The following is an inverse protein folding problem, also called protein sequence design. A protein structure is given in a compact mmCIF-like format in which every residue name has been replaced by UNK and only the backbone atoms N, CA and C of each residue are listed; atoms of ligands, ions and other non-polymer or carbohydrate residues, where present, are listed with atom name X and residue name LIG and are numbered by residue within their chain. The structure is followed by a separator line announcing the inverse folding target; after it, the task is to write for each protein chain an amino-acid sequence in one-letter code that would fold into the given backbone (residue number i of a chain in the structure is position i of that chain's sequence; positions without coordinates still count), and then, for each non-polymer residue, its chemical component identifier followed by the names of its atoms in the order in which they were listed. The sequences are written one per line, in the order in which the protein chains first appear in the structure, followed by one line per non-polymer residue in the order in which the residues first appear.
data_IF_956449349231
#
_entry.id   IF_956449349231
#
_cell.length_a   1.000
_cell.length_b   1.000
_cell.length_c   1.000
_cell.angle_alpha   90.00
_cell.angle_beta   90.00
_cell.angle_gamma   90.00
#
_symmetry.space_group_name_H-M   'P 1'
#
loop_
_entity.id
_entity.type
_entity.pdbx_description
1 polymer ?
#
# COMPACT_ATOMS: atom_id res chain seq x y z
N UNK A 1 37.42 46.25 -38.23
CA UNK A 1 36.12 46.27 -37.70
C UNK A 1 36.46 44.58 -37.41
N UNK A 2 35.85 44.31 -36.24
CA UNK A 2 36.16 42.52 -35.34
C UNK A 2 34.77 42.29 -35.69
N UNK A 3 34.44 40.86 -36.19
CA UNK A 3 33.02 40.17 -35.68
C UNK A 3 33.20 39.18 -34.84
N UNK A 4 32.46 39.16 -34.13
CA UNK A 4 32.52 38.11 -33.11
C UNK A 4 31.38 37.04 -33.16
N UNK A 5 31.72 35.88 -34.01
CA UNK A 5 30.98 34.64 -33.65
C UNK A 5 30.53 34.20 -32.62
N UNK A 6 29.34 34.18 -32.31
CA UNK A 6 28.73 33.66 -31.06
C UNK A 6 28.05 31.84 -31.38
N UNK A 7 28.94 31.15 -31.25
CA UNK A 7 28.09 30.20 -31.61
C UNK A 7 27.14 29.54 -30.49
N UNK A 8 25.60 29.54 -30.70
CA UNK A 8 24.54 28.71 -30.31
C UNK A 8 24.73 27.26 -29.99
N UNK A 9 25.27 26.69 -29.01
CA UNK A 9 24.73 25.39 -28.84
C UNK A 9 23.39 24.78 -28.49
N UNK A 10 22.55 24.51 -29.70
CA UNK A 10 21.23 23.98 -29.62
C UNK A 10 21.50 22.64 -28.90
N UNK A 11 20.59 22.50 -27.31
CA UNK A 11 20.74 21.56 -26.49
C UNK A 11 19.91 20.70 -27.13
N UNK A 12 19.94 19.69 -27.30
CA UNK A 12 18.42 18.20 -27.61
C UNK A 12 18.12 18.16 -26.58
N UNK A 13 16.36 18.78 -25.97
CA UNK A 13 15.96 18.38 -25.26
C UNK A 13 15.44 16.76 -25.77
N UNK A 14 15.55 15.45 -24.65
CA UNK A 14 14.82 14.50 -25.27
C UNK A 14 13.40 14.35 -24.62
N UNK A 15 12.57 14.98 -25.49
CA UNK A 15 11.47 14.86 -24.91
C UNK A 15 11.15 12.81 -24.54
N UNK A 16 11.31 12.34 -23.43
CA UNK A 16 10.52 10.83 -23.38
C UNK A 16 9.21 10.69 -23.38
N UNK A 17 8.92 10.24 -24.41
CA UNK A 17 7.46 10.38 -24.53
C UNK A 17 6.92 9.37 -23.75
N UNK A 18 6.62 9.33 -22.67
CA UNK A 18 6.07 8.45 -21.90
C UNK A 18 4.71 7.40 -22.48
N UNK A 19 4.66 6.16 -22.94
CA UNK A 19 3.53 5.69 -23.58
C UNK A 19 2.16 6.09 -22.44
N UNK A 20 1.38 7.01 -23.07
CA UNK A 20 0.01 6.98 -22.51
C UNK A 20 -0.91 5.99 -22.27
N UNK A 21 -1.37 5.74 -21.33
CA UNK A 21 -2.57 4.63 -21.11
C UNK A 21 -3.73 5.28 -22.28
N UNK A 22 -4.31 4.33 -22.62
CA UNK A 22 -5.60 4.81 -23.68
C UNK A 22 -6.51 5.32 -22.86
N UNK A 23 -7.35 6.34 -22.92
CA UNK A 23 -8.09 7.24 -22.30
C UNK A 23 -10.08 5.91 -22.49
N UNK A 24 -10.07 5.94 -21.27
CA UNK A 24 -11.39 5.17 -21.32
C UNK A 24 -11.10 3.61 -21.04
N UNK A 25 -10.07 3.19 -21.27
CA UNK A 25 -9.53 1.56 -20.71
C UNK A 25 -9.77 1.82 -19.46
N UNK A 26 -9.63 0.52 -18.58
CA UNK A 26 -9.18 0.09 -17.17
C UNK A 26 -8.55 -0.30 -17.41
N UNK A 27 -7.19 -0.58 -16.38
CA UNK A 27 -6.21 -1.45 -16.22
C UNK A 27 -5.64 -1.64 -14.93
N UNK A 28 -5.17 -2.68 -14.92
CA UNK A 28 -4.54 -3.29 -13.69
C UNK A 28 -3.23 -2.33 -13.44
N UNK A 29 -2.84 -2.29 -12.10
CA UNK A 29 -1.84 -1.36 -11.56
C UNK A 29 -0.05 -2.28 -12.20
N UNK A 30 -0.55 -3.29 -12.16
CA UNK A 30 0.59 -4.24 -13.44
C UNK A 30 0.89 -3.81 -14.60
N UNK A 31 -0.40 -3.48 -15.29
CA UNK A 31 -0.26 -3.31 -16.87
C UNK A 31 -0.10 -1.58 -16.75
N UNK A 32 -0.40 -1.04 -15.81
CA UNK A 32 -0.09 0.40 -16.18
C UNK A 32 1.75 0.79 -15.64
N UNK A 33 2.18 -0.07 -14.48
CA UNK A 33 3.75 -0.14 -14.20
C UNK A 33 4.67 -0.24 -15.45
N UNK A 34 4.15 -1.63 -16.35
CA UNK A 34 4.53 -2.25 -17.38
C UNK A 34 4.67 -1.05 -19.01
N UNK A 35 3.57 -0.69 -18.79
CA UNK A 35 3.21 0.77 -19.89
C UNK A 35 4.30 1.90 -19.51
N UNK A 36 4.47 2.35 -17.68
CA UNK A 36 5.58 3.64 -17.92
C UNK A 36 5.19 3.53 -16.44
N UNK A 37 5.75 5.41 -16.11
CA UNK A 37 5.89 5.48 -14.38
C UNK A 37 4.53 6.03 -14.23
N UNK A 38 3.40 5.40 -14.26
CA UNK A 38 2.22 5.46 -13.18
C UNK A 38 2.17 5.97 -12.08
N UNK A 39 3.28 5.23 -11.28
CA UNK A 39 3.04 4.57 -9.73
C UNK A 39 2.44 5.88 -8.81
N UNK A 40 3.26 7.45 -8.86
CA UNK A 40 2.59 8.40 -8.42
C UNK A 40 1.12 8.81 -8.83
N UNK A 41 0.65 8.51 -10.12
CA UNK A 41 -0.68 8.58 -10.55
C UNK A 41 -1.47 7.49 -9.24
N UNK A 42 -1.00 6.79 -9.37
CA UNK A 42 -1.75 5.40 -8.88
C UNK A 42 -1.92 5.80 -7.28
N UNK A 43 -0.98 5.96 -6.43
CA UNK A 43 -0.89 6.31 -5.40
C UNK A 43 -1.56 7.59 -4.83
N UNK A 44 -2.27 8.66 -6.10
CA UNK A 44 -2.59 10.02 -5.94
C UNK A 44 -4.11 9.60 -6.05
N UNK A 45 -4.16 8.28 -7.13
CA UNK A 45 -6.05 8.02 -6.96
C UNK A 45 -5.92 7.11 -5.55
N UNK A 46 -5.28 6.59 -5.05
CA UNK A 46 -5.78 5.73 -3.66
C UNK A 46 -5.67 6.69 -2.67
N UNK A 47 -5.23 7.50 -2.62
CA UNK A 47 -5.14 8.83 -1.76
C UNK A 47 -6.85 9.53 -1.25
N UNK A 48 -6.82 9.78 -3.29
CA UNK A 48 -8.68 10.68 -2.62
C UNK A 48 -9.62 9.60 -2.62
N UNK A 49 -8.97 8.31 -2.36
CA UNK A 49 -10.33 7.37 -1.67
C UNK A 49 -10.01 6.80 -0.03
N UNK A 50 -8.97 8.24 0.45
CA UNK A 50 -8.75 7.72 1.74
C UNK A 50 -8.07 5.87 1.93
N UNK A 51 -7.40 5.47 0.75
CA UNK A 51 -6.76 4.07 1.00
C UNK A 51 -5.20 4.58 0.71
N UNK A 52 -4.79 3.90 2.00
CA UNK A 52 -3.25 3.59 2.25
C UNK A 52 -2.56 3.26 1.05
N UNK A 53 -1.70 3.69 -0.18
CA UNK A 53 -0.82 2.77 -0.66
C UNK A 53 0.20 2.06 0.14
N UNK A 54 -0.17 0.33 -0.66
CA UNK A 54 0.38 -0.97 -0.43
C UNK A 54 0.93 -1.46 -1.57
N UNK A 55 1.92 -1.83 -1.97
CA UNK A 55 1.70 -3.11 -3.10
C UNK A 55 0.70 -3.64 -3.54
N UNK A 56 0.20 -4.30 -2.91
CA UNK A 56 -1.36 -4.83 -3.20
C UNK A 56 -2.60 -3.83 -3.46
N UNK A 57 -2.16 -2.44 -2.91
CA UNK A 57 -3.35 -1.46 -3.30
C UNK A 57 -2.78 -1.16 -4.84
N UNK A 58 -1.76 -0.76 -4.76
CA UNK A 58 -1.06 -0.42 -6.15
C UNK A 58 -1.01 -1.11 -7.24
N UNK A 59 -0.79 -2.79 -7.41
CA UNK A 59 -0.53 -3.38 -8.16
C UNK A 59 -1.79 -4.58 -8.58
N UNK A 60 -2.41 -4.33 -7.59
CA UNK A 60 -3.98 -5.61 -7.94
C UNK A 60 -5.14 -4.62 -8.22
N UNK A 61 -4.88 -3.61 -8.16
CA UNK A 61 -6.13 -2.29 -8.48
C UNK A 61 -6.74 -2.04 -9.57
N UNK A 62 -7.71 -2.03 -10.21
CA UNK A 62 -8.24 -1.68 -11.62
C UNK A 62 -7.94 0.10 -11.22
N UNK A 63 -7.40 0.74 -12.45
CA UNK A 63 -7.47 2.41 -12.59
C UNK A 63 -8.09 2.31 -14.00
N UNK A 64 -9.38 3.18 -13.93
CA UNK A 64 -9.51 3.99 -15.31
C UNK A 64 -8.37 5.22 -16.03
N UNK A 65 -8.44 4.80 -16.87
CA UNK A 65 -7.52 6.10 -17.74
C UNK A 65 -8.24 7.18 -18.26
N UNK A 66 -8.21 8.49 -17.71
CA UNK A 66 -8.61 9.37 -18.21
C UNK A 66 -7.67 10.30 -18.84
N UNK A 67 -8.02 11.24 -19.48
CA UNK A 67 -7.46 12.54 -19.84
C UNK A 67 -7.77 14.20 -19.21
N UNK A 68 -8.41 13.87 -17.73
CA UNK A 68 -8.37 14.66 -17.61
C UNK A 68 -7.43 15.32 -16.14
N UNK A 69 -7.67 16.02 -15.16
CA UNK A 69 -6.71 16.37 -14.31
C UNK A 69 -6.41 15.03 -13.60
N UNK A 70 -7.34 14.32 -13.16
CA UNK A 70 -6.58 13.25 -12.85
C UNK A 70 -6.33 11.65 -13.37
N UNK A 71 -5.58 11.42 -13.93
CA UNK A 71 -4.68 11.32 -14.98
C UNK A 71 -5.66 9.33 -14.80
N UNK A 72 -5.35 9.26 -13.63
CA UNK A 72 -6.24 7.87 -13.17
C UNK A 72 -6.89 7.87 -12.16
N UNK A 73 -8.10 7.28 -12.55
CA UNK A 73 -9.39 6.94 -11.28
C UNK A 73 -9.30 5.51 -10.97
N UNK A 74 -9.07 5.21 -9.44
CA UNK A 74 -8.93 4.21 -9.06
C UNK A 74 -10.86 3.57 -9.06
N UNK A 75 -10.47 2.42 -9.11
CA UNK A 75 -11.87 1.56 -9.57
C UNK A 75 -11.89 0.95 -8.01
N UNK A 76 -11.11 -0.49 -7.73
CA UNK A 76 -11.45 -1.49 -7.48
C UNK A 76 -10.21 -2.22 -7.18
N UNK A 77 -9.76 -2.60 -5.87
CA UNK A 77 -8.79 -3.47 -5.77
C UNK A 77 -9.67 -4.93 -5.59
N UNK A 78 -8.96 -5.61 -6.59
CA UNK A 78 -8.54 -6.97 -6.72
C UNK A 78 -8.18 -7.68 -5.31
N UNK A 79 -8.35 -9.11 -5.06
CA UNK A 79 -7.50 -9.55 -4.43
C UNK A 79 -6.09 -10.35 -4.78
N UNK A 80 -5.77 -10.34 -3.82
CA UNK A 80 -3.61 -10.80 -4.58
C UNK A 80 -3.46 -11.61 -5.95
N UNK A 81 -3.13 -10.94 -6.52
CA UNK A 81 -2.76 -11.73 -8.20
C UNK A 81 -3.95 -11.93 -8.97
N UNK A 82 -5.34 -11.42 -8.56
CA UNK A 82 -6.12 -11.65 -9.24
C UNK A 82 -7.13 -10.88 -10.32
N UNK A 83 -6.14 -9.31 -10.19
CA UNK A 83 -5.82 -8.49 -11.12
C UNK A 83 -5.58 -9.28 -12.86
N UNK A 84 -6.38 -9.16 -13.45
CA UNK A 84 -6.00 -9.88 -15.41
C UNK A 84 -5.72 -8.95 -15.92
N UNK A 85 -4.66 -8.70 -16.77
CA UNK A 85 -4.73 -7.94 -17.52
C UNK A 85 -5.39 -8.60 -19.28
N UNK A 86 -5.91 -8.16 -19.46
CA UNK A 86 -7.01 -8.86 -21.00
C UNK A 86 -5.95 -8.67 -22.20
N UNK A 87 -4.93 -7.80 -22.07
CA UNK A 87 -4.31 -7.55 -23.49
C UNK A 87 -4.76 -6.41 -24.02
N UNK A 88 -4.16 -6.35 -25.42
CA UNK A 88 -4.13 -4.78 -25.77
C UNK A 88 -5.43 -4.86 -26.49
N UNK A 89 -5.97 -3.18 -25.72
CA UNK A 89 -6.99 -2.62 -26.55
C UNK A 89 -8.91 -3.52 -25.97
N UNK A 90 -8.02 -3.91 -24.81
CA UNK A 90 -9.31 -4.55 -23.77
C UNK A 90 -9.61 -4.34 -22.27
N UNK A 91 -10.45 -3.74 -21.51
CA UNK A 91 -10.31 -3.51 -19.88
C UNK A 91 -9.71 -4.87 -19.33
N UNK A 92 -8.71 -4.42 -18.20
CA UNK A 92 -8.00 -5.57 -17.46
C UNK A 92 -9.20 -5.47 -16.24
N UNK A 93 -9.72 -6.89 -15.60
CA UNK A 93 -10.84 -7.33 -14.67
C UNK A 93 -10.29 -8.04 -13.89
N UNK A 94 -10.61 -7.92 -12.02
CA UNK A 94 -10.94 -8.61 -11.11
C UNK A 94 -11.30 -9.96 -11.89
N UNK A 95 -10.66 -11.26 -11.68
CA UNK A 95 -11.70 -12.53 -11.85
C UNK A 95 -10.68 -13.42 -10.14
N UNK A 96 -11.97 -13.94 -9.96
CA UNK A 96 -12.53 -14.99 -8.69
C UNK A 96 -13.56 -13.97 -8.18
N UNK A 97 -15.00 -13.96 -8.23
CA UNK A 97 -15.65 -13.71 -7.21
C UNK A 97 -15.79 -14.19 -6.04
N UNK A 98 -16.47 -13.81 -5.30
CA UNK A 98 -16.79 -14.32 -3.78
C UNK A 98 -16.22 -14.46 -3.11
N UNK A 99 -15.74 -13.61 -1.58
CA UNK A 99 -16.91 -12.48 -0.80
C UNK A 99 -15.47 -11.95 0.04
N UNK A 100 -15.99 -10.68 0.45
CA UNK A 100 -15.92 -9.99 1.48
C UNK A 100 -17.16 -10.10 2.59
N UNK A 101 -16.30 -10.22 3.67
CA UNK A 101 -15.95 -9.82 4.19
C UNK A 101 -14.54 -10.40 5.23
N UNK A 102 -13.47 -10.09 5.54
CA UNK A 102 -12.64 -10.05 6.61
C UNK A 102 -13.73 -8.99 7.91
N UNK A 103 -14.57 -9.25 8.31
CA UNK A 103 -14.83 -8.51 9.65
C UNK A 103 -13.55 -8.92 10.50
N UNK A 104 -13.88 -7.61 11.14
CA UNK A 104 -12.64 -7.26 12.02
C UNK A 104 -12.89 -8.16 13.08
N UNK A 105 -12.07 -9.55 13.48
CA UNK A 105 -11.55 -9.85 14.65
C UNK A 105 -11.18 -8.90 15.70
N UNK A 106 -12.26 -7.64 16.35
CA UNK A 106 -12.12 -6.88 17.09
C UNK A 106 -12.19 -7.41 18.63
N UNK A 107 -12.26 -8.65 19.25
CA UNK A 107 -12.27 -9.03 20.32
C UNK A 107 -11.73 -10.23 20.90
N UNK A 108 -9.86 -9.01 21.10
CA UNK A 108 -8.83 -9.31 22.24
C UNK A 108 -8.53 -8.15 22.61
N UNK A 109 -9.58 -7.16 23.18
CA UNK A 109 -8.95 -6.43 24.47
C UNK A 109 -9.88 -6.58 25.41
N UNK A 110 -9.24 -6.91 27.21
CA UNK A 110 -10.19 -6.45 28.00
C UNK A 110 -10.75 -8.31 29.14
N UNK A 111 -9.99 -8.90 29.05
CA UNK A 111 -9.88 -9.58 30.61
C UNK A 111 -8.80 -10.48 30.87
N UNK A 112 -7.83 -9.53 31.85
CA UNK A 112 -6.79 -9.88 32.51
C UNK A 112 -6.27 -8.54 33.52
N UNK A 113 -7.04 -7.54 33.80
CA UNK A 113 -6.75 -6.89 35.36
C UNK A 113 -7.84 -6.47 35.60
N UNK A 114 -8.00 -7.62 36.50
CA UNK A 114 -9.04 -7.26 37.72
C UNK A 114 -9.01 -8.90 39.00
N UNK A 115 -8.20 -9.06 39.39
CA UNK A 115 -7.67 -9.83 40.49
C UNK A 115 -6.45 -9.81 41.46
N UNK A 116 -6.40 -8.40 41.99
CA UNK A 116 -5.46 -7.53 42.79
C UNK A 116 -6.35 -7.31 43.89
N UNK A 117 -6.36 -7.82 45.04
CA UNK A 117 -6.06 -6.98 46.16
C UNK A 117 -7.91 -7.73 47.11
N UNK A 118 -7.54 -8.25 47.42
CA UNK A 118 -8.21 -8.23 49.18
C UNK A 118 -7.95 -9.72 49.75
N UNK A 119 -7.38 -8.98 51.01
CA UNK A 119 -7.04 -9.64 52.28
C UNK A 119 -5.64 -9.64 52.76
N UNK A 120 -5.15 -8.08 53.54
CA UNK A 120 -4.88 -8.12 54.86
C UNK A 120 -4.63 -9.41 55.83
N UNK A 121 -3.79 -9.78 56.37
CA UNK A 121 -3.30 -9.48 58.11
C UNK A 121 -2.52 -10.53 58.16
N UNK A 122 -1.54 -10.26 58.93
CA UNK A 122 -0.63 -10.10 60.07
C UNK A 122 -1.02 -11.62 61.11
N UNK A 123 0.21 -12.49 60.77
CA UNK A 123 1.17 -12.46 62.22
C UNK A 123 2.52 -12.57 62.05
N UNK A 124 3.61 -12.36 62.99
CA UNK A 124 4.24 -13.03 63.86
C UNK A 124 4.94 -14.26 63.20
N UNK A 125 6.02 -14.41 63.37
CA UNK A 125 6.93 -15.05 64.25
C UNK A 125 8.14 -15.73 63.75
N UNK A 126 9.31 -15.00 64.16
CA UNK A 126 10.97 -16.29 64.41
C UNK A 126 11.61 -16.38 63.41
N UNK A 127 12.65 -15.64 62.87
CA UNK A 127 13.87 -16.07 63.44
C UNK A 127 15.27 -17.39 63.29
N UNK A 128 15.88 -17.05 61.99
CA UNK A 128 17.50 -17.75 61.82
C UNK A 128 17.64 -18.80 62.04
N UNK A 129 19.08 -19.41 61.79
CA UNK A 129 19.93 -19.11 60.41
C UNK A 129 20.28 -20.49 59.91
N UNK A 130 21.10 -20.56 58.45
CA UNK A 130 22.25 -21.55 58.35
C UNK A 130 22.58 -22.70 59.33
N UNK A 131 23.23 -23.47 58.72
CA UNK A 131 23.71 -24.32 58.63
C UNK A 131 24.08 -25.60 58.45
N UNK A 132 25.24 -25.98 56.98
CA UNK A 132 25.65 -27.59 56.61
C UNK A 132 26.13 -28.39 58.11
N UNK A 133 25.88 -29.66 57.73
CA UNK A 133 26.46 -30.55 57.99
C UNK A 133 26.21 -31.77 56.86
N UNK A 134 27.71 -32.50 56.57
CA UNK A 134 26.96 -33.95 56.03
C UNK A 134 28.21 -34.76 56.24
N UNK A 135 28.54 -36.12 56.98
CA UNK A 135 29.78 -36.58 57.46
C UNK A 135 30.51 -37.22 56.40
#
# INVERSE_FOLDING_TARGET
MKTSTILATLGAASCAVAIRCTQGMTYCGTSLVKKGNYTQDMQTGLQREGIAPSAHQLLDSLYLCTTDEDYLIYRATCRRGACQDNGVNRDDTCIGTEEQPEEQDLDQEQEQEEYVGMGQDQNAQNARPTTSVTF
#
